data_IF_090276930287
#
_entry.id   IF_090276930287
#
_cell.length_a   1.000
_cell.length_b   1.000
_cell.length_c   1.000
_cell.angle_alpha   90.00
_cell.angle_beta   90.00
_cell.angle_gamma   90.00
#
_symmetry.space_group_name_H-M   'P 1'
#
loop_
_entity.id
_entity.type
_entity.pdbx_description
1 polymer ?
#
# COMPACT_ATOMS: atom_id res chain seq x y z
N UNK A 1 2.64 26.66 27.34
CA UNK A 1 3.34 25.02 26.50
C UNK A 1 2.11 24.39 26.19
N UNK A 2 1.86 24.14 24.79
CA UNK A 2 0.83 23.44 24.17
C UNK A 2 1.31 22.08 24.07
N UNK A 3 0.73 21.56 25.12
CA UNK A 3 0.85 19.54 25.11
C UNK A 3 0.53 19.53 23.35
N UNK A 4 1.06 18.86 22.55
CA UNK A 4 1.30 18.11 21.54
C UNK A 4 0.91 16.92 21.46
N UNK A 5 -0.56 16.73 21.74
CA UNK A 5 -0.94 15.12 21.97
C UNK A 5 -0.68 14.84 20.57
N UNK A 6 0.50 14.06 20.63
CA UNK A 6 0.60 12.90 18.47
C UNK A 6 -0.63 11.57 19.70
N UNK A 7 -1.11 11.29 18.83
CA UNK A 7 -2.35 10.80 19.09
C UNK A 7 -2.04 9.30 18.69
N UNK A 8 -1.23 9.32 17.48
CA UNK A 8 -0.72 7.78 16.84
C UNK A 8 -0.25 6.74 17.89
N UNK A 9 -0.46 5.75 17.91
CA UNK A 9 0.52 4.16 18.67
C UNK A 9 1.46 4.16 17.51
N UNK A 10 1.69 4.45 16.37
CA UNK A 10 2.55 4.29 15.80
C UNK A 10 3.24 5.35 14.59
N UNK A 11 4.89 5.57 14.70
CA UNK A 11 5.16 7.08 14.13
C UNK A 11 4.49 6.49 12.75
N UNK A 12 4.29 7.44 11.64
CA UNK A 12 4.59 7.78 10.31
C UNK A 12 5.77 7.22 10.10
N UNK A 13 5.42 6.00 8.73
CA UNK A 13 6.95 5.96 7.46
C UNK A 13 6.55 5.75 6.23
N UNK A 14 7.68 6.21 5.84
CA UNK A 14 7.58 6.62 4.19
C UNK A 14 7.44 5.66 3.62
N UNK A 15 6.89 6.12 2.36
CA UNK A 15 6.06 5.07 1.38
C UNK A 15 6.67 4.21 0.68
N UNK A 16 8.21 4.69 0.60
CA UNK A 16 9.14 3.39 0.10
C UNK A 16 9.53 2.36 1.00
N UNK A 17 9.21 2.24 2.58
CA UNK A 17 9.56 1.56 3.27
C UNK A 17 8.12 0.73 3.26
N UNK A 18 6.89 0.89 3.43
CA UNK A 18 5.57 0.53 2.95
C UNK A 18 5.38 -0.37 1.95
N UNK A 19 6.57 -0.09 0.96
CA UNK A 19 6.76 -0.85 -0.21
C UNK A 19 7.30 -2.00 -0.27
N UNK A 20 8.34 -1.52 0.53
CA UNK A 20 9.62 -2.96 0.34
C UNK A 20 8.40 -3.98 1.28
N UNK A 21 7.75 -3.72 2.61
CA UNK A 21 6.95 -4.15 3.20
C UNK A 21 6.28 -4.60 2.86
N UNK A 22 5.47 -4.65 1.75
CA UNK A 22 4.55 -5.03 0.19
C UNK A 22 5.12 -5.87 -0.45
N UNK A 23 6.41 -5.62 -0.79
CA UNK A 23 7.02 -6.29 -1.36
C UNK A 23 7.58 -8.06 -1.06
N UNK A 24 8.10 -8.01 0.48
CA UNK A 24 8.00 -8.76 1.22
C UNK A 24 7.04 -9.86 1.40
N UNK A 25 5.69 -9.53 1.14
CA UNK A 25 4.50 -10.57 1.19
C UNK A 25 4.73 -10.95 -0.25
N UNK A 26 4.89 -10.49 -0.96
CA UNK A 26 4.95 -10.89 -2.68
C UNK A 26 5.93 -11.93 -2.50
N UNK A 27 7.66 -11.70 -2.58
CA UNK A 27 8.75 -12.56 -2.48
C UNK A 27 8.41 -13.50 -1.29
N UNK A 28 7.68 -13.87 -0.36
CA UNK A 28 6.87 -14.95 0.65
C UNK A 28 5.85 -15.49 -0.11
N UNK A 29 5.34 -15.30 -1.19
CA UNK A 29 4.46 -16.12 -1.72
C UNK A 29 2.62 -15.87 -0.75
N UNK A 30 2.69 -15.10 0.18
CA UNK A 30 1.47 -14.65 0.82
C UNK A 30 1.03 -13.39 0.46
N UNK A 31 0.66 -13.37 -0.57
CA UNK A 31 -0.18 -12.38 -1.07
C UNK A 31 -1.92 -13.03 -0.95
N UNK A 32 -1.58 -13.91 -0.57
CA UNK A 32 -3.58 -14.32 -0.34
C UNK A 32 -3.93 -14.15 1.04
N UNK A 33 -2.94 -12.90 2.07
CA UNK A 33 -3.53 -12.96 3.01
C UNK A 33 -4.37 -11.92 3.22
N UNK A 34 -4.06 -10.84 2.16
CA UNK A 34 -5.01 -9.75 1.83
C UNK A 34 -6.86 -10.18 1.30
N UNK A 35 -6.51 -11.77 1.07
CA UNK A 35 -8.31 -11.71 1.26
C UNK A 35 -8.88 -12.01 2.50
N UNK A 36 -7.91 -13.65 3.14
CA UNK A 36 -7.75 -14.59 3.86
C UNK A 36 -7.37 -14.49 5.39
N UNK A 37 -6.81 -12.96 5.91
CA UNK A 37 -6.28 -12.88 6.99
C UNK A 37 -4.91 -13.68 6.84
N UNK A 38 -4.24 -13.19 8.02
CA UNK A 38 -2.70 -13.66 8.19
C UNK A 38 -2.29 -14.47 9.50
N UNK A 39 -2.19 -15.48 8.99
CA UNK A 39 -1.68 -16.79 10.39
C UNK A 39 -0.66 -16.36 10.54
N UNK A 40 -0.19 -16.85 11.86
CA UNK A 40 0.96 -16.49 12.64
C UNK A 40 2.14 -17.07 11.97
N UNK A 41 2.03 -18.42 11.27
CA UNK A 41 3.10 -19.04 10.01
C UNK A 41 3.42 -17.85 8.99
N UNK A 42 2.33 -17.09 8.23
CA UNK A 42 2.50 -15.95 6.99
C UNK A 42 2.79 -15.22 8.03
N UNK A 43 2.87 -14.47 8.49
CA UNK A 43 3.36 -13.14 9.74
C UNK A 43 4.88 -13.62 9.21
N UNK A 44 5.56 -14.73 10.14
CA UNK A 44 6.72 -15.18 10.27
C UNK A 44 7.37 -14.96 8.70
N UNK A 45 6.95 -16.05 7.76
CA UNK A 45 7.75 -15.74 6.61
C UNK A 45 7.88 -15.01 5.84
N UNK A 46 6.97 -13.22 5.85
CA UNK A 46 6.88 -12.09 5.83
C UNK A 46 7.83 -11.05 6.31
N UNK A 47 8.02 -11.50 7.93
CA UNK A 47 8.82 -11.21 8.46
C UNK A 47 10.03 -11.18 8.02
N UNK A 48 10.77 -12.33 8.02
CA UNK A 48 12.01 -13.29 7.55
C UNK A 48 11.98 -12.57 6.48
N UNK A 49 11.15 -12.77 5.14
CA UNK A 49 11.33 -11.92 3.79
C UNK A 49 11.70 -10.29 3.78
N UNK A 50 11.20 -9.73 4.48
CA UNK A 50 11.60 -8.17 5.19
C UNK A 50 13.10 -7.85 5.58
N UNK A 51 13.08 -9.08 6.57
CA UNK A 51 14.37 -8.69 7.46
C UNK A 51 15.85 -9.23 6.74
N UNK A 52 15.33 -10.26 5.77
CA UNK A 52 16.53 -10.12 4.93
C UNK A 52 17.45 -9.63 3.98
N UNK A 53 16.60 -8.47 3.40
CA UNK A 53 17.44 -7.68 2.88
C UNK A 53 17.31 -5.93 3.34
N UNK A 54 16.39 -5.72 4.28
CA UNK A 54 16.25 -4.24 4.89
C UNK A 54 17.19 -4.30 5.77
N UNK A 55 18.49 -3.42 5.26
CA UNK A 55 19.28 -2.83 6.09
C UNK A 55 19.77 -1.58 6.85
N UNK A 56 18.09 -1.11 7.19
CA UNK A 56 18.18 0.43 7.95
C UNK A 56 17.77 -0.28 9.49
N UNK A 57 17.07 1.19 9.78
CA UNK A 57 16.63 1.09 11.27
C UNK A 57 16.37 0.29 11.72
N UNK A 58 16.23 -0.63 12.71
CA UNK A 58 15.18 -2.12 13.07
C UNK A 58 14.58 -1.10 13.47
N UNK A 59 13.55 -0.19 14.36
CA UNK A 59 13.04 0.14 14.63
C UNK A 59 11.83 0.96 13.81
N UNK A 60 12.33 1.55 12.74
CA UNK A 60 11.85 1.78 11.64
C UNK A 60 10.94 0.67 10.52
N UNK A 61 12.27 -0.12 10.25
CA UNK A 61 11.51 -1.38 9.80
C UNK A 61 10.42 -2.12 10.74
N UNK A 62 10.74 -2.19 12.18
CA UNK A 62 9.13 -2.60 12.87
C UNK A 62 8.08 -2.14 12.64
N UNK A 63 8.23 -0.76 12.86
CA UNK A 63 6.55 -0.01 12.77
C UNK A 63 6.08 0.19 11.02
N UNK A 64 7.03 -0.21 10.23
CA UNK A 64 6.67 -0.48 9.18
C UNK A 64 5.64 -2.03 8.88
N UNK A 65 6.14 -2.90 9.54
CA UNK A 65 5.54 -4.07 9.77
C UNK A 65 4.35 -4.30 10.13
N UNK A 66 4.74 -3.61 11.63
CA UNK A 66 2.81 -3.39 12.19
C UNK A 66 1.88 -2.88 11.60
N UNK A 67 2.41 -1.47 10.80
CA UNK A 67 1.56 -0.79 9.73
C UNK A 67 1.07 -1.45 8.77
N UNK A 68 2.11 -2.70 8.14
CA UNK A 68 1.39 -4.34 7.25
C UNK A 68 0.66 -4.94 8.04
N UNK A 69 0.50 -5.39 9.05
CA UNK A 69 -0.13 -6.62 10.01
C UNK A 69 -1.66 -5.40 9.63
N UNK A 70 -1.41 -4.10 10.25
CA UNK A 70 -2.83 -3.21 10.39
C UNK A 70 -2.67 -3.56 8.99
N UNK A 71 -2.74 -2.92 7.99
CA UNK A 71 -3.59 -2.81 6.31
C UNK A 71 -3.89 -4.33 6.39
N UNK A 72 -3.40 -5.56 6.33
CA UNK A 72 -3.81 -6.75 6.41
C UNK A 72 -5.33 -6.62 6.97
N UNK A 73 -5.59 -6.26 8.30
CA UNK A 73 -6.13 -6.50 9.03
C UNK A 73 -7.72 -5.74 8.87
N UNK A 74 -7.17 -3.95 8.40
CA UNK A 74 -8.26 -3.31 7.85
C UNK A 74 -8.88 -3.30 6.75
N UNK A 75 -7.99 -4.48 5.47
CA UNK A 75 -8.23 -4.77 4.31
C UNK A 75 -9.71 -6.07 4.30
N UNK A 76 -10.02 -6.79 5.49
CA UNK A 76 -10.97 -7.57 5.91
C UNK A 76 -12.05 -7.03 5.94
N UNK A 77 -12.11 -6.10 6.43
CA UNK A 77 -13.79 -5.23 5.81
C UNK A 77 -14.07 -4.88 4.66
N UNK A 78 -15.36 -5.41 4.81
CA UNK A 78 -15.97 -6.33 3.54
C UNK A 78 -16.25 -5.28 1.84
N UNK A 79 -16.02 -4.07 2.45
CA UNK A 79 -16.17 -2.76 1.44
C UNK A 79 -14.51 -2.35 1.06
N UNK A 80 -13.52 -2.74 1.49
CA UNK A 80 -12.44 -2.34 0.96
C UNK A 80 -12.24 -3.65 0.55
N UNK A 81 -12.30 -5.18 0.88
CA UNK A 81 -12.42 -6.23 0.14
C UNK A 81 -12.71 -6.62 -1.24
N UNK A 82 -14.10 -5.83 -1.32
CA UNK A 82 -14.90 -5.49 -2.67
C UNK A 82 -14.41 -4.28 -3.65
N UNK A 83 -13.50 -3.88 -3.45
CA UNK A 83 -12.25 -2.69 -3.66
C UNK A 83 -11.16 -3.57 -4.38
N UNK A 84 -10.50 -4.10 -3.46
CA UNK A 84 -9.40 -4.95 -3.90
C UNK A 84 -9.93 -6.04 -4.97
N UNK A 85 -11.10 -6.99 -4.80
CA UNK A 85 -11.56 -7.76 -5.90
C UNK A 85 -11.24 -6.75 -7.16
N UNK A 86 -12.11 -5.69 -7.18
CA UNK A 86 -12.26 -4.27 -8.33
C UNK A 86 -11.26 -4.11 -9.11
N UNK A 87 -10.19 -3.79 -7.99
CA UNK A 87 -9.43 -2.77 -8.83
C UNK A 87 -7.68 -3.62 -8.42
N UNK A 88 -7.46 -4.99 -7.86
CA UNK A 88 -6.40 -5.88 -7.65
C UNK A 88 -5.17 -5.07 -7.52
N UNK A 89 -3.94 -5.44 -7.83
CA UNK A 89 -3.00 -5.17 -7.13
C UNK A 89 -2.41 -3.65 -7.00
N UNK A 90 -3.22 -2.83 -7.75
CA UNK A 90 -2.80 -1.01 -7.79
C UNK A 90 -3.60 -0.47 -6.65
N UNK A 91 -4.50 -1.23 -6.07
CA UNK A 91 -5.57 -0.99 -5.11
C UNK A 91 -4.39 -0.84 -3.82
N UNK A 92 -3.37 -2.36 -3.50
CA UNK A 92 -3.05 -2.43 -2.67
C UNK A 92 -1.61 -1.90 -2.43
N UNK A 93 -0.86 -1.62 -3.57
CA UNK A 93 -0.04 -0.05 -4.12
C UNK A 93 -0.68 0.69 -3.26
N UNK A 94 -1.38 1.86 -3.74
CA UNK A 94 -2.25 2.76 -2.88
C UNK A 94 -2.36 2.62 -1.69
N UNK A 95 -3.25 1.50 -1.05
CA UNK A 95 -3.28 1.02 0.47
C UNK A 95 -1.99 0.92 0.78
N UNK A 96 -1.07 0.29 0.80
CA UNK A 96 0.68 0.29 1.56
C UNK A 96 0.76 1.84 1.60
N UNK A 97 0.83 2.85 0.41
CA UNK A 97 1.45 3.85 0.48
C UNK A 97 0.29 4.77 1.53
N UNK A 98 -0.92 4.56 1.42
CA UNK A 98 -1.71 5.53 2.24
C UNK A 98 -1.54 5.06 4.11
N UNK A 99 -1.26 3.73 4.51
CA UNK A 99 -1.16 3.63 5.69
C UNK A 99 0.75 4.16 6.29
N UNK A 100 1.52 4.45 5.48
CA UNK A 100 2.48 5.22 5.73
C UNK A 100 2.52 6.40 6.55
N UNK A 101 1.35 7.27 5.90
CA UNK A 101 0.73 8.56 6.43
C UNK A 101 -0.67 8.39 7.47
N UNK A 102 -1.07 7.73 7.68
CA UNK A 102 -2.18 7.55 8.16
C UNK A 102 -1.61 7.47 9.83
N UNK A 103 -3.13 7.68 10.31
CA UNK A 103 -2.73 7.29 12.06
C UNK A 103 -3.33 6.24 11.65
N UNK A 104 -2.29 5.39 12.98
CA UNK A 104 -2.73 4.08 13.08
C UNK A 104 -3.05 4.16 14.79
N UNK A 105 -3.51 3.55 15.39
CA UNK A 105 -4.34 3.14 16.73
C UNK A 105 -4.14 1.64 16.64
N UNK A 106 -3.30 1.44 17.41
CA UNK A 106 -3.17 -0.53 18.13
C UNK A 106 -4.38 -1.03 18.93
N UNK A 107 -5.26 -0.31 19.29
CA UNK A 107 -6.40 -0.99 19.59
C UNK A 107 -7.07 -1.40 18.63
N UNK A 108 -7.57 -0.63 17.78
CA UNK A 108 -8.82 -0.35 16.82
C UNK A 108 -8.09 -0.35 15.03
N UNK A 109 -6.82 -0.31 15.07
CA UNK A 109 -6.34 -0.54 14.14
C UNK A 109 -6.89 0.68 13.12
N UNK A 110 -6.34 0.47 11.69
CA UNK A 110 -7.11 1.47 10.93
C UNK A 110 -8.16 2.04 10.54
N UNK A 111 -8.90 3.20 10.61
CA UNK A 111 -10.08 3.33 10.67
C UNK A 111 -10.35 3.06 8.61
N UNK A 112 -11.19 2.46 8.52
CA UNK A 112 -11.44 1.63 7.04
C UNK A 112 -12.05 3.10 6.11
N UNK A 113 -12.69 3.93 6.31
CA UNK A 113 -13.23 5.04 5.93
C UNK A 113 -12.34 6.11 5.38
N UNK A 114 -11.39 6.31 6.44
CA UNK A 114 -10.12 6.95 6.29
C UNK A 114 -9.03 6.43 5.27
N UNK A 115 -8.89 5.32 5.17
CA UNK A 115 -8.13 4.70 4.47
C UNK A 115 -8.63 4.43 2.64
N UNK A 116 -9.81 4.02 3.14
CA UNK A 116 -10.56 4.18 1.63
C UNK A 116 -10.72 5.84 0.86
N UNK A 117 -10.63 6.96 1.49
CA UNK A 117 -10.25 8.01 0.62
C UNK A 117 -9.10 8.44 0.22
N UNK A 118 -8.24 7.93 1.43
CA UNK A 118 -6.45 7.96 1.18
C UNK A 118 -6.12 7.42 0.27
N UNK A 119 -6.50 6.09 -0.27
CA UNK A 119 -6.16 5.47 -1.22
C UNK A 119 -6.48 6.20 -2.34
N UNK A 120 -7.94 6.77 -2.16
CA UNK A 120 -8.41 7.43 -4.24
C UNK A 120 -7.86 8.57 -4.33
N UNK A 121 -7.37 9.11 -3.38
CA UNK A 121 -6.52 10.63 -3.52
C UNK A 121 -5.13 9.84 -3.79
N UNK A 122 -4.21 8.83 -3.58
CA UNK A 122 -2.95 8.56 -4.09
C UNK A 122 -3.34 7.92 -5.61
N UNK A 123 -4.42 7.03 -5.91
CA UNK A 123 -4.53 6.49 -6.94
C UNK A 123 -4.77 7.59 -8.29
N UNK A 124 -5.04 8.90 -7.79
CA UNK A 124 -5.83 9.92 -8.50
C UNK A 124 -4.36 10.56 -8.75
N UNK A 125 -3.85 11.19 -7.37
CA UNK A 125 -2.48 11.79 -7.92
C UNK A 125 -1.60 10.86 -8.74
N UNK A 126 -1.48 9.32 -9.24
CA UNK A 126 -0.74 8.25 -9.36
C UNK A 126 -1.04 8.03 -11.37
N UNK A 127 -2.50 8.92 -11.72
CA UNK A 127 -3.48 8.77 -12.70
C UNK A 127 -2.91 10.42 -13.26
N UNK A 128 -2.28 11.34 -12.80
CA UNK A 128 -1.87 12.94 -13.02
C UNK A 128 -0.85 12.40 -13.46
N UNK A 129 0.52 12.02 -12.84
CA UNK A 129 1.98 11.47 -12.72
C UNK A 129 2.32 11.14 -14.16
N UNK A 130 0.97 9.80 -14.67
CA UNK A 130 1.26 9.51 -15.73
C UNK A 130 1.08 10.08 -17.08
N UNK A 131 1.34 10.49 -18.19
CA UNK A 131 1.44 11.31 -19.45
C UNK A 131 0.32 10.85 -20.07
N UNK A 132 -0.53 11.81 -20.37
CA UNK A 132 -1.64 11.70 -21.21
C UNK A 132 -1.34 10.80 -22.34
N UNK A 133 -2.07 9.86 -22.62
CA UNK A 133 -2.15 9.16 -24.36
C UNK A 133 -1.91 10.28 -24.79
N UNK A 134 -0.83 10.53 -25.34
CA UNK A 134 -0.68 10.84 -26.81
C UNK A 134 -2.24 10.63 -27.98
N UNK A 135 -3.16 11.65 -27.95
CA UNK A 135 -4.33 11.57 -28.61
C UNK A 135 -3.98 11.49 -29.99
N UNK A 136 -3.18 10.85 -30.95
CA UNK A 136 -2.95 10.83 -32.41
C UNK A 136 -4.11 10.69 -33.18
N UNK A 137 -4.25 12.20 -33.33
CA UNK A 137 -5.63 12.14 -34.27
C UNK A 137 -5.27 11.18 -35.63
N UNK A 138 -6.94 11.36 -36.25
CA UNK A 138 -6.76 10.36 -37.25
C UNK A 138 -5.97 10.71 -38.36
N UNK A 139 -5.76 11.97 -38.49
CA UNK A 139 -4.60 12.50 -39.99
C UNK A 139 -3.24 12.26 -39.65
N UNK A 140 -2.82 12.07 -38.24
CA UNK A 140 -1.45 11.69 -37.94
C UNK A 140 -0.94 10.28 -37.95
N UNK A 141 -2.09 9.71 -37.72
CA UNK A 141 -1.95 7.75 -37.69
C UNK A 141 -1.51 7.92 -39.47
N UNK A 142 -2.45 8.41 -40.04
CA UNK A 142 -2.54 8.39 -41.92
C UNK A 142 -0.71 9.13 -41.96
N UNK A 143 0.04 9.89 -41.48
CA UNK A 143 1.37 9.71 -41.75
C UNK A 143 2.28 9.33 -41.13
N UNK A 144 2.04 7.94 -40.02
CA UNK A 144 2.82 7.35 -39.85
C UNK A 144 3.32 6.44 -40.90
N UNK A 145 5.03 6.17 -41.00
CA UNK A 145 5.68 5.14 -42.49
C UNK A 145 4.99 3.92 -42.05
N UNK A 146 4.31 3.29 -42.85
CA UNK A 146 3.84 1.68 -42.81
C UNK A 146 5.31 1.17 -42.54
N UNK A 147 5.46 0.64 -41.17
CA UNK A 147 6.33 -0.08 -40.64
C UNK A 147 7.26 -1.65 -41.46
N UNK A 148 8.16 -1.06 -42.22
CA UNK A 148 8.61 -2.06 -43.28
C UNK A 148 8.79 -3.41 -42.29
#
# INVERSE_FOLDING_TARGET
MMLHLEPTDVAPVPASLMLAALNAVVRSGKAGIFFEGAEAADRQLVEDAFWADYEGNTSLGGMALIRLWALVDVLQARRLQNQLLQRGFRFIEAAAIATGDLRLNLEWGFMPQRLFWAIATIEKDHAEKLPKPVRIEPLELAQLPAAA
#
